data_IF_068359296235
#
_entry.id   IF_068359296235
#
_cell.length_a   1.000
_cell.length_b   1.000
_cell.length_c   1.000
_cell.angle_alpha   90.00
_cell.angle_beta   90.00
_cell.angle_gamma   90.00
#
_symmetry.space_group_name_H-M   'P 1'
#
loop_
_entity.id
_entity.type
_entity.pdbx_description
1 polymer ?
#
# COMPACT_ATOMS: atom_id res chain seq x y z
N UNK A 1 39.66 43.79 -26.84
CA UNK A 1 40.48 43.46 -27.45
C UNK A 1 41.84 42.49 -26.91
N UNK A 2 42.07 41.45 -26.90
CA UNK A 2 43.08 40.65 -26.16
C UNK A 2 42.59 39.37 -26.43
N UNK A 3 43.08 38.78 -27.44
CA UNK A 3 44.28 37.21 -28.05
C UNK A 3 44.45 36.27 -27.51
N UNK A 4 43.69 35.67 -28.60
CA UNK A 4 43.45 33.67 -29.00
C UNK A 4 44.95 33.80 -28.60
N UNK A 5 45.76 32.43 -28.28
CA UNK A 5 46.87 31.77 -28.76
C UNK A 5 46.19 30.25 -28.07
N UNK A 6 46.17 29.94 -29.84
CA UNK A 6 46.15 28.30 -29.75
C UNK A 6 47.44 27.58 -29.32
N UNK A 7 47.76 26.63 -28.41
CA UNK A 7 48.82 25.86 -29.05
C UNK A 7 48.65 24.16 -28.92
N UNK A 8 48.63 23.70 -29.77
CA UNK A 8 48.70 22.14 -30.40
C UNK A 8 49.31 21.23 -29.83
N UNK A 9 48.98 19.81 -29.13
CA UNK A 9 49.31 18.59 -28.90
C UNK A 9 50.91 18.46 -28.44
N UNK A 10 51.31 18.21 -27.30
CA UNK A 10 52.08 16.70 -27.34
C UNK A 10 51.56 15.52 -26.66
N UNK A 11 51.25 14.24 -27.74
CA UNK A 11 51.27 12.80 -26.57
C UNK A 11 52.21 12.32 -26.39
N UNK A 12 52.30 11.67 -25.29
CA UNK A 12 53.60 10.81 -24.61
C UNK A 12 52.94 9.95 -24.52
N UNK A 13 53.24 8.27 -25.36
CA UNK A 13 53.08 6.72 -24.92
C UNK A 13 54.12 6.61 -23.90
N UNK A 14 53.70 6.18 -22.63
CA UNK A 14 54.13 5.25 -21.90
C UNK A 14 53.45 3.97 -22.13
N UNK A 15 54.25 2.84 -22.45
CA UNK A 15 53.96 1.31 -22.37
C UNK A 15 54.63 1.11 -21.58
N UNK A 16 54.12 -0.36 -21.08
CA UNK A 16 54.65 -1.27 -20.04
C UNK A 16 54.15 -1.03 -18.82
N UNK A 17 53.21 -1.84 -18.21
CA UNK A 17 53.39 -3.54 -18.09
C UNK A 17 51.85 -4.32 -17.38
N UNK A 18 51.74 -5.24 -18.19
CA UNK A 18 50.83 -6.15 -17.90
C UNK A 18 51.49 -6.92 -16.97
N UNK A 19 50.98 -6.55 -15.49
CA UNK A 19 51.05 -7.96 -14.59
C UNK A 19 49.34 -8.44 -14.12
N UNK A 20 49.52 -9.91 -14.69
CA UNK A 20 48.02 -10.09 -14.55
C UNK A 20 47.53 -10.40 -13.00
N UNK A 21 46.81 -10.65 -12.67
CA UNK A 21 46.26 -10.31 -11.21
C UNK A 21 45.24 -11.14 -11.49
N UNK A 22 44.80 -12.69 -11.13
CA UNK A 22 43.46 -13.01 -10.78
C UNK A 22 42.32 -12.81 -10.47
N UNK A 23 41.46 -12.28 -10.66
CA UNK A 23 40.06 -12.06 -10.41
C UNK A 23 39.77 -12.72 -9.38
N UNK A 24 39.48 -13.23 -8.45
CA UNK A 24 38.75 -14.50 -7.77
C UNK A 24 38.37 -13.01 -6.20
N UNK A 25 37.15 -12.59 -6.63
CA UNK A 25 36.13 -12.41 -5.65
C UNK A 25 34.52 -12.76 -5.65
N UNK A 26 34.59 -13.61 -5.38
CA UNK A 26 33.25 -14.06 -4.96
C UNK A 26 32.76 -13.33 -3.98
N UNK A 27 32.04 -12.33 -4.86
CA UNK A 27 31.33 -11.67 -4.50
C UNK A 27 30.01 -12.04 -3.44
N UNK A 28 29.50 -12.52 -2.19
CA UNK A 28 28.75 -13.07 -1.09
C UNK A 28 27.40 -12.47 -2.05
N UNK A 29 26.56 -13.27 -3.18
CA UNK A 29 25.64 -13.04 -3.50
C UNK A 29 24.24 -13.52 -2.79
N UNK A 30 24.40 -14.04 -1.15
CA UNK A 30 23.67 -14.59 -0.28
C UNK A 30 23.42 -13.51 0.51
N UNK A 31 23.83 -12.15 0.33
CA UNK A 31 23.09 -11.36 1.57
C UNK A 31 21.75 -10.40 0.86
N UNK A 32 22.14 -9.97 -0.47
CA UNK A 32 20.76 -9.39 -1.25
C UNK A 32 19.82 -10.46 -1.05
N UNK A 33 20.03 -11.78 -1.48
CA UNK A 33 18.88 -12.53 -1.49
C UNK A 33 18.30 -13.54 -0.05
N UNK A 34 19.03 -12.95 0.89
CA UNK A 34 18.56 -12.81 2.33
C UNK A 34 17.40 -12.04 2.73
N UNK A 35 17.74 -10.54 2.18
CA UNK A 35 16.77 -9.54 2.77
C UNK A 35 15.24 -9.81 2.08
N UNK A 36 15.54 -10.06 0.81
CA UNK A 36 14.30 -9.88 -0.01
C UNK A 36 12.91 -11.12 -0.06
N UNK A 37 13.79 -12.09 0.93
CA UNK A 37 12.73 -13.05 1.55
C UNK A 37 12.05 -12.84 2.40
N UNK A 38 12.75 -11.76 3.65
CA UNK A 38 11.85 -11.92 4.90
C UNK A 38 10.90 -10.56 4.78
N UNK A 39 10.70 -9.90 3.53
CA UNK A 39 9.96 -8.63 3.39
C UNK A 39 8.83 -8.89 2.97
N UNK A 40 8.94 -9.86 1.94
CA UNK A 40 7.35 -10.51 1.03
C UNK A 40 6.42 -10.99 2.16
N UNK A 41 6.62 -11.91 3.07
CA UNK A 41 5.99 -12.78 4.39
C UNK A 41 4.80 -11.25 4.87
N UNK A 42 5.25 -10.18 5.06
CA UNK A 42 4.74 -9.04 6.16
C UNK A 42 3.78 -8.15 5.38
N UNK A 43 2.72 -9.28 5.37
CA UNK A 43 1.53 -7.87 4.29
C UNK A 43 -0.08 -7.96 5.08
N UNK A 44 0.12 -6.99 5.81
CA UNK A 44 -1.38 -6.34 6.33
C UNK A 44 -2.75 -7.19 5.68
N UNK A 45 -3.44 -8.18 6.54
CA UNK A 45 -4.45 -9.20 5.45
C UNK A 45 -5.72 -8.61 5.07
N UNK A 46 -5.88 -8.76 3.87
CA UNK A 46 -7.24 -8.44 3.18
C UNK A 46 -8.73 -9.09 3.92
N UNK A 47 -9.17 -8.57 4.01
CA UNK A 47 -10.81 -9.39 4.46
C UNK A 47 -11.18 -9.86 3.14
N UNK A 48 -11.45 -11.28 4.01
CA UNK A 48 -11.89 -12.05 3.43
C UNK A 48 -12.46 -13.48 4.64
N UNK A 49 -13.71 -13.75 3.83
CA UNK A 49 -14.51 -14.19 5.09
C UNK A 49 -15.04 -13.59 5.63
N UNK A 50 -15.40 -12.24 5.94
CA UNK A 50 -15.13 -11.04 6.79
C UNK A 50 -16.47 -10.35 7.02
N UNK A 51 -17.39 -10.19 7.73
CA UNK A 51 -18.45 -9.61 7.76
C UNK A 51 -18.16 -8.19 8.25
N UNK A 52 -18.92 -6.87 7.95
CA UNK A 52 -18.87 -5.81 8.68
C UNK A 52 -19.74 -5.60 9.89
N UNK A 53 -19.04 -4.47 11.03
CA UNK A 53 -19.20 -4.23 12.09
C UNK A 53 -20.96 -4.16 12.09
N UNK A 54 -21.83 -4.19 13.17
CA UNK A 54 -23.27 -3.53 13.07
C UNK A 54 -23.19 -2.23 13.87
N UNK A 55 -23.53 -1.31 13.18
CA UNK A 55 -23.97 -0.22 13.57
C UNK A 55 -24.93 0.63 13.91
N UNK A 56 -25.56 1.61 14.16
CA UNK A 56 -26.53 2.52 15.45
C UNK A 56 -27.86 1.76 14.19
N UNK A 57 -28.95 1.63 15.07
CA UNK A 57 -29.98 1.68 14.71
C UNK A 57 -30.50 2.03 13.82
N UNK A 58 -30.12 3.79 13.77
CA UNK A 58 -30.65 4.73 12.83
C UNK A 58 -30.02 4.88 10.99
N UNK A 59 -28.88 3.79 11.32
CA UNK A 59 -28.57 3.74 10.29
C UNK A 59 -28.53 2.30 9.46
N UNK A 60 -29.33 1.17 10.07
CA UNK A 60 -29.02 0.01 9.62
C UNK A 60 -29.62 -0.48 8.64
N UNK A 61 -30.80 -0.08 8.44
CA UNK A 61 -31.49 0.06 6.92
C UNK A 61 -30.81 0.36 5.79
N UNK A 62 -30.29 1.87 5.34
CA UNK A 62 -29.59 2.63 4.77
C UNK A 62 -28.40 1.91 4.35
N UNK A 63 -27.26 0.61 5.44
CA UNK A 63 -26.39 0.12 5.17
C UNK A 63 -26.21 -1.18 5.30
N UNK A 64 -27.75 -1.68 5.57
CA UNK A 64 -27.99 -3.02 5.27
C UNK A 64 -27.58 -3.77 3.88
N UNK A 65 -27.89 -3.12 2.67
CA UNK A 65 -26.98 -3.63 1.14
C UNK A 65 -25.95 -3.45 0.94
N UNK A 66 -25.08 -2.30 1.52
CA UNK A 66 -23.38 -2.11 1.88
C UNK A 66 -22.84 -3.26 2.59
N UNK A 67 -23.39 -3.67 3.86
CA UNK A 67 -22.84 -5.29 4.68
C UNK A 67 -23.43 -6.37 3.84
N UNK A 68 -24.18 -6.43 3.26
CA UNK A 68 -24.74 -7.62 2.46
C UNK A 68 -23.84 -7.75 1.22
N UNK A 69 -23.37 -6.76 0.23
CA UNK A 69 -22.34 -6.79 -0.28
C UNK A 69 -21.13 -7.01 0.00
N UNK A 70 -20.46 -6.45 1.28
CA UNK A 70 -19.05 -6.48 1.86
C UNK A 70 -19.14 -8.46 1.86
N UNK A 71 -20.37 -9.08 2.41
CA UNK A 71 -20.13 -9.96 3.09
C UNK A 71 -20.05 -10.81 1.74
N UNK A 72 -21.03 -10.89 0.78
CA UNK A 72 -20.90 -11.66 -0.32
C UNK A 72 -19.68 -11.54 -1.08
N UNK A 73 -19.33 -9.94 -1.49
CA UNK A 73 -17.87 -9.81 -1.97
C UNK A 73 -16.94 -10.97 -1.14
N UNK A 74 -16.83 -11.07 0.14
CA UNK A 74 -15.26 -11.33 1.15
C UNK A 74 -15.85 -12.95 0.73
N UNK A 75 -16.95 -13.59 0.31
CA UNK A 75 -16.79 -14.59 0.59
C UNK A 75 -16.94 -15.46 -0.85
N UNK A 76 -16.53 -14.87 -1.46
CA UNK A 76 -16.06 -15.46 -2.91
C UNK A 76 -14.62 -15.50 -3.00
N UNK A 77 -14.58 -17.15 -3.39
CA UNK A 77 -13.42 -18.15 -3.07
C UNK A 77 -12.48 -17.99 -4.30
N UNK A 78 -13.27 -17.73 -5.84
CA UNK A 78 -12.60 -18.16 -6.82
C UNK A 78 -13.31 -17.13 -8.00
N UNK A 79 -12.13 -15.83 -8.15
CA UNK A 79 -12.93 -15.02 -9.12
C UNK A 79 -12.23 -15.42 -10.60
N UNK A 80 -13.27 -14.66 -11.29
CA UNK A 80 -12.87 -14.81 -12.70
C UNK A 80 -11.60 -14.18 -13.26
N UNK A 81 -11.21 -12.69 -13.00
CA UNK A 81 -9.97 -12.36 -13.18
C UNK A 81 -9.47 -11.36 -11.62
N UNK A 82 -8.00 -10.94 -11.93
CA UNK A 82 -7.52 -10.48 -11.03
C UNK A 82 -6.44 -9.76 -11.68
N UNK A 83 -6.54 -8.37 -11.71
CA UNK A 83 -5.68 -7.38 -12.67
C UNK A 83 -4.49 -7.05 -11.44
N UNK A 84 -3.40 -7.08 -12.20
CA UNK A 84 -2.54 -6.05 -10.68
C UNK A 84 -1.77 -4.69 -11.28
N UNK A 85 -1.84 -3.26 -11.01
CA UNK A 85 -1.00 -2.35 -11.27
C UNK A 85 -0.02 -2.39 -10.12
N UNK A 86 1.47 -1.41 -10.13
CA UNK A 86 2.35 -0.96 -9.33
C UNK A 86 1.65 0.16 -8.78
N UNK A 87 2.26 0.86 -8.08
CA UNK A 87 1.72 1.88 -6.90
C UNK A 87 3.14 2.63 -6.54
N UNK A 88 3.27 4.03 -6.66
CA UNK A 88 4.52 4.85 -6.96
C UNK A 88 4.51 6.07 -5.91
N UNK A 89 3.27 5.70 -5.07
CA UNK A 89 2.82 6.92 -3.85
C UNK A 89 3.90 6.88 -2.39
N UNK A 90 4.55 6.21 -2.21
CA UNK A 90 5.91 5.53 -1.77
C UNK A 90 7.13 5.52 -1.99
N UNK A 91 8.24 5.69 -0.85
CA UNK A 91 9.54 5.32 -1.75
C UNK A 91 9.82 3.58 -1.86
N UNK A 92 8.87 2.80 -0.90
CA UNK A 92 8.98 1.41 -0.90
C UNK A 92 7.81 1.06 -2.06
N UNK A 93 7.08 1.79 -2.42
CA UNK A 93 6.07 1.46 -3.69
C UNK A 93 4.66 0.78 -2.94
N UNK A 94 4.00 -0.02 -3.86
CA UNK A 94 2.55 -0.69 -3.55
C UNK A 94 2.30 -0.81 -4.53
N UNK A 95 1.10 -1.53 -4.44
CA UNK A 95 0.37 -2.61 -5.52
C UNK A 95 -1.36 -2.10 -5.24
N UNK A 96 -1.54 -2.28 -6.36
CA UNK A 96 -2.93 -2.69 -6.62
C UNK A 96 -3.91 -3.65 -7.31
N UNK A 97 -4.40 -4.11 -6.87
CA UNK A 97 -5.17 -5.99 -7.15
C UNK A 97 -6.58 -5.59 -7.44
N UNK A 98 -7.52 -5.46 -8.96
CA UNK A 98 -8.23 -5.67 -9.03
C UNK A 98 -8.92 -6.44 -9.36
N UNK A 99 -10.37 -7.17 -8.87
CA UNK A 99 -11.03 -8.41 -8.61
C UNK A 99 -12.53 -8.13 -9.09
N UNK A 100 -12.13 -8.66 -10.27
CA UNK A 100 -13.18 -9.28 -11.40
C UNK A 100 -14.20 -10.73 -10.84
N UNK A 101 -15.56 -10.16 -11.11
CA UNK A 101 -16.47 -11.42 -11.28
C UNK A 101 -17.59 -11.04 -12.03
N UNK A 102 -17.55 -11.93 -13.07
CA UNK A 102 -18.74 -12.12 -14.66
C UNK A 102 -18.46 -10.81 -15.62
N UNK A 103 -17.33 -10.54 -15.62
CA UNK A 103 -16.47 -9.56 -16.10
C UNK A 103 -17.27 -7.16 -15.48
N UNK A 104 -17.33 -7.89 -14.43
CA UNK A 104 -17.51 -7.09 -13.35
C UNK A 104 -16.58 -6.49 -12.00
N UNK A 105 -16.02 -5.69 -12.11
CA UNK A 105 -15.26 -4.70 -11.07
C UNK A 105 -16.14 -4.89 -9.96
N UNK A 106 -15.84 -5.86 -8.83
CA UNK A 106 -16.82 -5.97 -7.39
C UNK A 106 -15.51 -5.32 -6.64
N UNK A 107 -14.27 -5.19 -6.46
CA UNK A 107 -13.51 -5.16 -5.23
C UNK A 107 -12.10 -4.24 -6.24
N UNK A 108 -11.53 -3.56 -5.41
CA UNK A 108 -10.01 -3.30 -5.41
C UNK A 108 -9.58 -3.31 -4.40
N UNK A 109 -8.20 -3.86 -4.07
CA UNK A 109 -6.97 -3.43 -2.81
C UNK A 109 -6.39 -2.80 -3.28
N UNK A 110 -6.06 -1.91 -2.64
CA UNK A 110 -4.49 -1.21 -2.37
C UNK A 110 -3.49 -1.67 -1.32
N UNK A 111 -2.03 -1.31 -1.44
CA UNK A 111 -0.96 -1.62 -0.31
C UNK A 111 0.06 -0.50 -0.92
N UNK A 112 -0.32 0.61 -0.26
CA UNK A 112 1.20 0.82 -0.02
C UNK A 112 2.39 0.95 1.44
N UNK A 113 3.29 0.57 0.96
CA UNK A 113 4.32 0.25 1.88
C UNK A 113 5.00 1.38 2.22
N UNK A 114 5.75 1.19 3.70
CA UNK A 114 6.57 2.06 4.04
C UNK A 114 7.58 1.19 5.51
N UNK A 115 8.12 1.67 5.41
CA UNK A 115 9.74 1.72 6.59
C UNK A 115 8.86 1.27 8.12
N UNK A 116 7.87 2.43 8.40
CA UNK A 116 7.58 2.51 9.67
C UNK A 116 6.23 2.47 9.79
N UNK A 117 5.42 1.81 8.79
CA UNK A 117 4.23 1.08 8.51
C UNK A 117 3.47 0.28 7.04
N UNK A 118 2.51 0.09 6.94
CA UNK A 118 1.89 -0.34 5.46
C UNK A 118 0.19 0.22 5.55
N UNK A 119 -0.35 0.91 4.51
CA UNK A 119 -1.43 1.25 4.63
C UNK A 119 -2.61 0.48 3.41
N UNK A 120 -3.31 -0.37 3.94
CA UNK A 120 -4.15 -1.38 3.40
C UNK A 120 -5.19 -0.83 3.26
N UNK A 121 -5.97 -0.39 1.95
CA UNK A 121 -7.38 -0.01 1.27
C UNK A 121 -8.18 -1.06 0.64
N UNK A 122 -8.96 -1.29 0.66
CA UNK A 122 -10.26 -2.22 0.13
C UNK A 122 -11.66 -1.28 -0.07
N UNK A 123 -11.77 -1.22 -1.62
CA UNK A 123 -12.35 -0.53 -1.99
C UNK A 123 -13.67 -1.72 -2.65
N UNK A 124 -15.14 -1.16 -2.33
CA UNK A 124 -16.02 -2.70 -2.24
C UNK A 124 -17.33 -1.74 -3.31
N UNK A 125 -17.52 -2.14 -4.34
CA UNK A 125 -18.71 -1.90 -5.68
C UNK A 125 -19.72 -2.57 -5.04
N UNK A 126 -20.88 -2.17 -5.29
CA UNK A 126 -22.50 -1.98 -5.44
C UNK A 126 -23.36 -1.84 -6.68
N UNK A 127 -23.41 -2.68 -7.61
CA UNK A 127 -24.05 -2.36 -8.83
C UNK A 127 -23.34 -1.66 -9.84
N UNK A 128 -21.97 -1.86 -9.80
CA UNK A 128 -20.79 -0.81 -10.27
C UNK A 128 -20.01 0.70 -9.50
N UNK A 129 -20.91 0.93 -8.28
CA UNK A 129 -21.12 2.29 -7.97
C UNK A 129 -20.12 1.81 -6.72
N UNK A 130 -19.14 2.96 -6.05
CA UNK A 130 -18.02 2.78 -4.48
C UNK A 130 -19.43 2.66 -3.91
N UNK A 131 -19.33 2.02 -2.91
CA UNK A 131 -20.20 1.70 -1.63
C UNK A 131 -19.81 1.66 -0.26
N UNK A 132 -18.56 0.77 -0.57
CA UNK A 132 -17.70 0.63 1.21
C UNK A 132 -16.08 0.66 0.67
N UNK A 133 -15.86 1.54 1.68
CA UNK A 133 -14.20 2.02 1.38
C UNK A 133 -13.78 1.38 3.20
N UNK A 134 -12.93 0.74 3.44
CA UNK A 134 -12.42 0.01 4.67
C UNK A 134 -10.88 0.01 4.71
N UNK A 135 -10.25 0.74 5.25
CA UNK A 135 -8.48 1.35 5.30
C UNK A 135 -8.38 0.95 6.43
N UNK A 136 -7.42 0.34 6.53
CA UNK A 136 -5.93 0.01 7.73
C UNK A 136 -4.72 0.39 7.65
N UNK A 137 -4.81 0.87 8.69
CA UNK A 137 -3.33 1.67 8.52
C UNK A 137 -2.53 0.99 9.88
N UNK A 138 -1.43 0.22 9.32
CA UNK A 138 -0.63 -0.46 10.14
C UNK A 138 0.63 0.36 10.67
N UNK A 139 0.83 0.87 11.67
CA UNK A 139 2.03 1.53 12.37
C UNK A 139 2.75 0.47 13.07
N UNK A 140 3.97 -0.11 12.60
CA UNK A 140 4.72 -0.88 13.12
C UNK A 140 5.57 0.00 14.22
N UNK A 141 5.73 -1.05 15.18
CA UNK A 141 6.48 -0.91 16.85
C UNK A 141 7.79 -0.73 16.45
N UNK A 142 8.32 -0.76 15.19
CA UNK A 142 9.49 -0.24 15.18
C UNK A 142 10.14 -0.47 13.27
N UNK A 143 10.82 0.40 12.40
CA UNK A 143 11.19 0.37 11.41
C UNK A 143 11.27 -1.19 10.70
N UNK A 144 10.62 -1.32 9.83
CA UNK A 144 10.87 -2.57 8.95
C UNK A 144 12.31 -3.45 8.68
N UNK A 145 13.44 -2.49 8.89
CA UNK A 145 14.97 -3.23 9.11
C UNK A 145 15.21 -3.17 10.23
N UNK A 146 14.36 -2.84 11.46
CA UNK A 146 15.00 -3.12 12.78
C UNK A 146 15.06 -4.41 13.48
N UNK A 147 15.92 -5.08 13.31
CA UNK A 147 16.10 -6.49 14.06
C UNK A 147 16.76 -6.50 15.16
N UNK A 148 17.08 -7.50 15.78
CA UNK A 148 17.49 -7.78 16.99
C UNK A 148 18.67 -7.48 17.34
N UNK A 149 19.73 -7.14 16.21
CA UNK A 149 20.99 -6.51 16.08
C UNK A 149 21.33 -5.16 15.95
N UNK A 150 20.20 -4.45 15.30
CA UNK A 150 19.84 -2.92 15.75
C UNK A 150 19.67 -2.77 16.34
N UNK A 151 18.29 -3.47 17.20
CA UNK A 151 18.11 -3.15 18.62
C UNK A 151 19.21 -3.32 20.01
N UNK A 152 20.15 -4.21 19.81
CA UNK A 152 21.29 -4.09 20.89
C UNK A 152 22.25 -2.71 20.36
N UNK A 153 22.62 -2.96 19.07
CA UNK A 153 23.40 -1.67 18.95
C UNK A 153 22.63 -0.20 19.21
N UNK A 154 21.65 -0.24 18.90
CA UNK A 154 20.88 1.34 19.65
C UNK A 154 20.66 1.19 20.94
N UNK A 155 20.97 0.18 22.29
CA UNK A 155 20.17 -0.25 23.54
C UNK A 155 19.21 0.22 23.82
N UNK A 156 18.30 -0.31 22.57
CA UNK A 156 16.48 -0.34 22.48
C UNK A 156 16.49 -1.62 23.11
N UNK A 157 14.99 -1.55 23.67
CA UNK A 157 14.10 -2.88 24.58
C UNK A 157 13.15 -3.62 23.24
N UNK A 158 13.49 -3.41 22.12
CA UNK A 158 12.47 -4.47 21.03
C UNK A 158 13.06 -3.57 19.87
N UNK A 159 12.83 -5.08 19.01
CA UNK A 159 13.14 -5.30 17.73
C UNK A 159 11.41 -4.96 17.07
N UNK A 160 12.22 -4.94 15.55
CA UNK A 160 10.75 -5.24 14.40
C UNK A 160 10.22 -6.17 15.13
N UNK A 161 8.33 -6.37 14.99
CA UNK A 161 7.48 -7.36 15.35
C UNK A 161 6.44 -6.78 14.75
N UNK A 162 5.93 -7.68 13.31
CA UNK A 162 4.47 -7.26 12.68
C UNK A 162 3.18 -6.87 14.12
N UNK A 163 3.65 -8.11 14.45
CA UNK A 163 2.06 -8.44 15.40
C UNK A 163 2.18 -7.35 16.29
N UNK A 164 2.95 -7.13 17.24
CA UNK A 164 2.62 -5.60 17.87
C UNK A 164 2.55 -4.60 17.09
N UNK A 165 2.19 -4.22 15.62
CA UNK A 165 1.66 -3.21 15.35
C UNK A 165 0.56 -2.45 16.06
N UNK A 166 0.43 -1.67 15.83
CA UNK A 166 -0.58 -0.30 16.25
C UNK A 166 -1.97 -0.64 15.08
N UNK A 167 -2.56 -0.87 15.29
CA UNK A 167 -3.50 -0.80 13.50
C UNK A 167 -4.90 0.13 13.89
N UNK A 168 -4.73 0.50 13.07
CA UNK A 168 -6.16 1.66 13.17
C UNK A 168 -7.43 1.10 12.08
N UNK A 169 -8.23 1.33 11.93
CA UNK A 169 -9.52 1.23 10.50
C UNK A 169 -10.33 2.29 10.08
N UNK A 170 -10.58 2.51 9.15
CA UNK A 170 -11.46 3.30 8.85
C UNK A 170 -12.23 2.51 7.77
N UNK A 171 -14.03 2.55 8.29
CA UNK A 171 -14.98 2.41 7.33
C UNK A 171 -15.63 3.62 6.84
N UNK A 172 -15.64 3.72 5.64
CA UNK A 172 -16.13 4.80 4.97
C UNK A 172 -17.48 4.01 3.82
N UNK A 173 -19.08 4.66 4.63
CA UNK A 173 -19.90 4.04 3.76
C UNK A 173 -20.72 5.49 2.58
N UNK A 174 -20.96 4.66 1.45
CA UNK A 174 -21.52 5.22 0.38
C UNK A 174 -22.92 5.02 -0.09
N UNK A 175 -23.71 6.23 -0.22
CA UNK A 175 -25.13 5.56 -1.01
C UNK A 175 -25.03 7.04 -2.58
N UNK A 176 -25.64 5.93 -3.33
CA UNK A 176 -25.64 7.19 -4.47
C UNK A 176 -24.68 8.25 -4.31
N UNK A 177 -23.39 7.59 -4.54
CA UNK A 177 -22.49 8.36 -4.72
C UNK A 177 -21.76 9.33 -3.33
N UNK A 178 -22.72 9.28 -2.64
CA UNK A 178 -22.37 9.95 -1.19
C UNK A 178 -21.98 9.18 -0.07
N UNK A 179 -20.91 9.99 0.68
CA UNK A 179 -20.39 9.45 1.90
C UNK A 179 -21.38 10.17 2.80
N UNK A 180 -22.05 9.04 3.42
CA UNK A 180 -23.15 9.02 4.29
C UNK A 180 -22.47 8.67 5.77
N UNK A 181 -21.37 7.99 6.24
CA UNK A 181 -21.11 7.86 7.64
C UNK A 181 -19.77 7.54 7.09
N UNK A 182 -18.85 7.39 8.35
CA UNK A 182 -17.44 7.12 8.78
C UNK A 182 -17.67 6.86 10.33
N UNK A 183 -16.58 5.35 9.99
CA UNK A 183 -16.44 4.66 11.47
C UNK A 183 -14.67 5.02 11.70
N UNK A 184 -14.26 4.89 12.72
CA UNK A 184 -12.76 5.29 13.16
C UNK A 184 -13.01 4.31 14.26
N UNK A 185 -11.58 3.24 14.31
CA UNK A 185 -11.63 2.37 15.38
C UNK A 185 -10.80 3.30 16.73
N UNK A 186 -10.43 4.55 16.39
CA UNK A 186 -9.99 5.30 17.80
C UNK A 186 -10.84 6.17 18.25
N UNK A 187 -12.13 6.29 17.12
CA UNK A 187 -13.14 7.17 17.41
C UNK A 187 -14.12 6.56 18.75
N UNK A 188 -14.71 7.73 19.67
CA UNK A 188 -14.98 7.12 20.83
C UNK A 188 -16.64 7.57 20.35
N UNK A 189 -16.89 7.34 18.72
CA UNK A 189 -18.23 7.25 18.22
C UNK A 189 -19.39 8.13 17.93
N UNK A 190 -18.25 9.72 18.46
CA UNK A 190 -19.24 10.83 17.95
C UNK A 190 -19.38 10.73 16.48
N UNK A 191 -20.55 11.49 15.87
CA UNK A 191 -20.51 11.61 14.68
C UNK A 191 -19.70 12.85 14.13
N UNK A 192 -18.83 12.44 12.94
CA UNK A 192 -18.06 13.68 12.21
C UNK A 192 -18.74 14.96 11.87
N UNK A 193 -17.80 15.81 11.64
CA UNK A 193 -18.24 16.90 11.12
C UNK A 193 -18.85 16.74 9.79
N UNK A 194 -19.77 17.47 9.16
CA UNK A 194 -19.70 17.99 7.29
C UNK A 194 -18.88 18.05 6.72
N UNK A 195 -17.73 19.25 7.34
CA UNK A 195 -17.05 19.49 6.59
C UNK A 195 -15.71 18.65 6.89
N UNK A 196 -15.43 17.71 7.91
CA UNK A 196 -14.73 16.22 7.90
C UNK A 196 -15.44 15.48 6.79
N UNK A 197 -16.57 15.45 7.06
CA UNK A 197 -17.44 14.15 5.75
C UNK A 197 -17.07 14.77 4.78
N UNK A 198 -17.03 15.67 4.50
CA UNK A 198 -17.12 16.11 2.36
C UNK A 198 -15.57 16.17 2.26
N UNK A 199 -14.70 16.73 2.56
CA UNK A 199 -13.13 16.95 2.81
C UNK A 199 -12.72 14.69 2.30
N UNK A 200 -13.21 13.98 3.35
CA UNK A 200 -12.94 12.70 2.99
C UNK A 200 -13.70 12.10 1.94
N UNK A 201 -14.66 11.99 1.95
CA UNK A 201 -15.49 11.96 0.14
C UNK A 201 -14.75 12.25 -0.82
N UNK A 202 -14.08 13.78 -0.61
CA UNK A 202 -12.65 14.46 -2.16
C UNK A 202 -11.86 12.98 -2.05
N UNK A 203 -11.21 13.46 -0.98
CA UNK A 203 -9.86 12.41 -0.72
C UNK A 203 -10.11 11.19 -1.25
N UNK A 204 -11.27 10.53 -0.82
CA UNK A 204 -11.38 9.20 -1.58
C UNK A 204 -12.12 8.84 -2.71
N UNK A 205 -12.45 9.56 -3.56
CA UNK A 205 -13.31 9.42 -4.39
C UNK A 205 -11.95 9.87 -5.66
N UNK A 206 -11.34 11.06 -4.79
CA UNK A 206 -10.23 11.30 -6.02
C UNK A 206 -9.28 10.06 -6.24
N UNK A 207 -9.08 9.21 -4.92
CA UNK A 207 -7.76 8.56 -5.33
C UNK A 207 -8.85 7.11 -6.07
N UNK A 208 -10.18 6.94 -5.37
CA UNK A 208 -10.70 5.79 -6.46
C UNK A 208 -10.47 6.04 -7.85
N UNK A 209 -10.56 7.11 -8.43
CA UNK A 209 -10.86 7.51 -9.70
C UNK A 209 -9.91 7.21 -10.55
N UNK A 210 -8.46 7.76 -9.66
CA UNK A 210 -7.28 7.28 -10.15
C UNK A 210 -7.01 6.00 -10.43
N UNK A 211 -7.13 5.11 -9.53
CA UNK A 211 -7.07 3.56 -9.87
C UNK A 211 -8.14 2.77 -10.56
N UNK A 212 -8.93 3.48 -10.91
CA UNK A 212 -9.81 3.57 -12.29
C UNK A 212 -9.36 3.87 -13.17
N UNK A 213 -8.30 5.00 -13.95
CA UNK A 213 -7.47 5.12 -14.90
C UNK A 213 -6.45 4.49 -14.80
N UNK A 214 -5.64 3.99 -13.66
CA UNK A 214 -4.99 3.36 -13.97
C UNK A 214 -5.03 1.77 -14.39
N UNK A 215 -5.85 0.80 -14.25
CA UNK A 215 -6.36 -0.65 -14.11
C UNK A 215 -6.63 -0.17 -16.04
N UNK A 216 -7.20 1.34 -16.99
CA UNK A 216 -7.60 0.79 -18.25
C UNK A 216 -6.57 1.17 -18.82
N UNK A 217 -5.38 1.97 -18.48
CA UNK A 217 -3.93 2.34 -19.34
C UNK A 217 -3.16 0.88 -19.15
N UNK A 218 -3.32 0.65 -20.65
CA UNK A 218 -2.23 -0.52 -21.00
C UNK A 218 -0.89 -0.43 -20.83
#
# INVERSE_FOLDING_TARGET
MKKILSYSYILIFLSAFNLGYPQNTKINTSKEKQATNQYDIIKARASFNKEDLPVNEYLTDKLKPIRENFKRINSIEKWHSIKQRDLFESTEGGEAKYYYQKNRLEKIITRIFGESGQILTEYYLLNGQLSFVYEKNYKYNRPLFYDTKAMKENNDTEAFDFDKSEITENRSYFVNGKLIHILNSEDCGAPFSSDYIAEEQKSILEEYHKLLKLVRNK
#
